data_IF_805093261392
#
_entry.id   IF_805093261392
#
_cell.length_a   1.000
_cell.length_b   1.000
_cell.length_c   1.000
_cell.angle_alpha   90.00
_cell.angle_beta   90.00
_cell.angle_gamma   90.00
#
_symmetry.space_group_name_H-M   'P 1'
#
loop_
_entity.id
_entity.type
_entity.pdbx_description
1 polymer ?
#
# COMPACT_ATOMS: atom_id res chain seq x y z
N UNK A 1 -0.50 5.83 -15.28
CA UNK A 1 -1.68 5.31 -14.89
C UNK A 1 -2.22 4.43 -13.80
N UNK A 2 -3.53 4.36 -13.27
CA UNK A 2 -3.87 4.26 -12.15
C UNK A 2 -4.19 2.62 -12.61
N UNK A 3 -3.74 1.70 -11.40
CA UNK A 3 -4.00 0.30 -11.25
C UNK A 3 -5.92 0.25 -10.95
N UNK A 4 -6.54 0.64 -10.25
CA UNK A 4 -7.36 0.97 -9.60
C UNK A 4 -8.10 2.21 -10.07
N UNK A 5 -8.96 3.04 -10.20
CA UNK A 5 -10.11 3.54 -9.70
C UNK A 5 -10.43 4.28 -8.23
N UNK A 6 -10.23 3.24 -7.48
CA UNK A 6 -10.82 3.27 -6.19
C UNK A 6 -9.04 3.11 -5.81
N UNK A 7 -8.86 4.25 -4.49
CA UNK A 7 -7.47 3.63 -3.38
C UNK A 7 -7.90 2.77 -2.92
N UNK A 8 -6.88 2.00 -2.00
CA UNK A 8 -7.21 0.70 -1.11
C UNK A 8 -7.58 1.80 -0.06
N UNK A 9 -7.26 2.88 0.22
CA UNK A 9 -6.90 3.67 1.29
C UNK A 9 -6.58 5.40 0.94
N UNK A 10 -7.40 5.90 1.40
CA UNK A 10 -7.17 7.39 1.56
C UNK A 10 -7.17 8.23 2.26
N UNK A 11 -6.18 8.90 2.85
CA UNK A 11 -5.87 9.40 4.04
C UNK A 11 -5.33 11.23 4.06
N UNK A 12 -5.42 12.17 4.93
CA UNK A 12 -4.80 13.17 5.29
C UNK A 12 -3.78 13.30 5.70
N UNK A 13 -2.66 13.77 5.63
CA UNK A 13 -1.47 13.57 6.60
C UNK A 13 -1.35 15.12 7.54
N UNK A 14 -1.33 14.29 8.59
CA UNK A 14 -1.24 15.47 10.06
C UNK A 14 -0.42 15.24 10.44
N UNK A 15 0.14 16.82 11.02
CA UNK A 15 1.62 17.23 12.20
C UNK A 15 1.93 16.21 12.87
N UNK A 16 1.45 14.81 13.44
CA UNK A 16 1.88 14.39 13.92
C UNK A 16 2.58 12.83 13.23
N UNK A 17 2.40 13.24 11.66
CA UNK A 17 3.11 12.13 11.04
C UNK A 17 4.49 13.09 10.39
N UNK A 18 5.20 13.70 10.35
CA UNK A 18 6.16 14.64 10.23
C UNK A 18 7.56 14.24 10.37
N UNK A 19 8.10 14.16 9.97
CA UNK A 19 9.61 13.85 10.44
C UNK A 19 10.32 15.57 11.15
N UNK A 20 11.92 15.53 11.62
CA UNK A 20 12.58 16.28 11.85
C UNK A 20 12.56 17.62 10.96
N UNK A 21 12.32 17.02 9.43
CA UNK A 21 12.54 18.02 8.40
C UNK A 21 11.18 18.77 8.06
N UNK A 22 10.14 18.64 8.28
CA UNK A 22 8.63 18.80 8.28
C UNK A 22 7.76 18.40 7.15
N UNK A 23 8.62 17.63 6.35
CA UNK A 23 7.76 16.70 5.77
C UNK A 23 7.26 15.30 6.08
N UNK A 24 6.67 14.36 5.67
CA UNK A 24 6.03 13.36 5.99
C UNK A 24 6.68 12.03 6.68
N UNK A 25 6.95 11.64 6.90
CA UNK A 25 7.87 10.77 7.49
C UNK A 25 7.65 9.16 7.46
N UNK A 26 9.05 8.77 6.23
CA UNK A 26 8.92 7.83 5.12
C UNK A 26 7.96 6.20 5.94
N UNK A 27 8.52 6.00 7.21
CA UNK A 27 7.82 5.33 7.75
C UNK A 27 6.27 5.36 7.73
N UNK A 28 5.50 6.14 7.77
CA UNK A 28 3.91 6.18 7.72
C UNK A 28 3.41 5.58 6.58
N UNK A 29 4.28 6.77 5.82
CA UNK A 29 4.23 6.40 4.21
C UNK A 29 4.23 4.44 4.15
N UNK A 30 4.94 3.68 4.17
CA UNK A 30 5.55 2.66 4.32
C UNK A 30 4.32 1.67 5.12
N UNK A 31 3.99 2.21 6.34
CA UNK A 31 2.91 1.09 7.02
C UNK A 31 1.59 1.17 6.42
N UNK A 32 1.00 2.72 5.65
CA UNK A 32 -0.04 2.57 4.78
C UNK A 32 0.26 2.19 3.83
N UNK A 33 0.91 1.52 3.20
CA UNK A 33 1.64 0.78 1.86
C UNK A 33 1.20 -0.69 2.16
N UNK A 34 1.66 -1.03 3.29
CA UNK A 34 1.62 -2.49 3.96
C UNK A 34 0.41 -2.57 3.79
N UNK A 35 -0.78 -1.70 4.47
CA UNK A 35 -2.10 -2.12 4.57
C UNK A 35 -2.76 -1.92 3.63
N UNK A 36 -2.37 -0.86 3.18
CA UNK A 36 -2.91 -0.97 1.63
C UNK A 36 -2.58 -2.77 0.88
N UNK A 37 -1.37 -3.04 0.43
CA UNK A 37 -1.30 -4.28 -0.52
C UNK A 37 -2.02 -5.62 0.92
N UNK A 38 -2.30 -5.34 1.57
CA UNK A 38 -3.06 -6.15 2.71
C UNK A 38 -4.29 -6.04 1.98
N UNK A 39 -4.95 -5.24 2.45
CA UNK A 39 -6.72 -5.04 1.61
C UNK A 39 -6.36 -5.76 0.43
N UNK A 40 -5.61 -5.20 -0.51
CA UNK A 40 -5.58 -5.97 -1.92
C UNK A 40 -5.84 -7.39 -1.85
N UNK A 41 -4.90 -8.04 -1.47
CA UNK A 41 -4.40 -9.50 -0.77
C UNK A 41 -5.51 -10.17 -0.89
N UNK A 42 -6.70 -9.33 0.43
CA UNK A 42 -7.45 -9.85 1.04
C UNK A 42 -8.71 -10.12 0.01
N UNK A 43 -9.01 -8.99 -0.37
CA UNK A 43 -10.08 -8.79 -1.92
C UNK A 43 -9.76 -9.65 -2.62
N UNK A 44 -8.57 -9.72 -3.18
CA UNK A 44 -8.62 -10.79 -4.47
C UNK A 44 -8.36 -12.18 -4.20
N UNK A 45 -8.14 -12.55 -3.26
CA UNK A 45 -8.47 -14.02 -2.85
C UNK A 45 -9.50 -14.23 -2.12
N UNK A 46 -10.14 -13.85 -1.38
CA UNK A 46 -10.85 -14.12 -0.41
C UNK A 46 -10.49 -14.03 1.23
N UNK A 47 -9.16 -14.58 1.10
CA UNK A 47 -8.39 -15.21 2.28
C UNK A 47 -8.23 -13.59 2.79
N UNK A 48 -8.13 -14.00 4.48
CA UNK A 48 -8.10 -13.47 5.25
C UNK A 48 -6.47 -13.37 6.52
N UNK A 49 -5.77 -14.24 6.61
CA UNK A 49 -4.83 -13.76 6.99
C UNK A 49 -3.24 -14.20 6.37
N UNK A 50 -3.03 -13.01 6.18
CA UNK A 50 -1.31 -12.85 5.77
C UNK A 50 -0.68 -12.29 6.34
N UNK A 51 0.85 -12.75 6.61
CA UNK A 51 1.90 -12.42 7.17
C UNK A 51 2.89 -11.31 6.09
N UNK A 52 3.08 -10.02 6.24
CA UNK A 52 3.97 -9.31 5.21
C UNK A 52 5.46 -9.70 5.57
N UNK A 53 5.95 -10.60 4.27
CA UNK A 53 7.58 -10.80 4.43
C UNK A 53 8.74 -10.22 3.52
N UNK A 54 8.15 -9.24 2.58
CA UNK A 54 8.84 -8.25 2.40
C UNK A 54 8.44 -6.96 1.51
N UNK A 55 9.12 -6.21 1.65
CA UNK A 55 8.49 -5.13 0.94
C UNK A 55 10.04 -4.57 -0.10
N UNK A 56 9.57 -4.73 -1.59
CA UNK A 56 10.97 -4.65 -2.21
C UNK A 56 10.34 -3.39 -2.96
N UNK A 57 11.51 -2.87 -4.21
CA UNK A 57 11.76 -1.87 -5.20
C UNK A 57 10.65 -0.47 -4.32
N UNK A 58 10.68 -0.21 -3.48
CA UNK A 58 10.47 1.08 -2.40
C UNK A 58 11.55 2.07 -2.95
N UNK A 59 10.50 3.40 -3.67
CA UNK A 59 10.81 4.11 -4.04
C UNK A 59 10.55 5.41 -4.22
N UNK A 60 10.63 6.59 -3.17
CA UNK A 60 10.24 7.69 -2.86
C UNK A 60 10.38 9.02 -4.07
N UNK A 61 9.75 9.10 -4.71
CA UNK A 61 9.92 10.13 -5.90
C UNK A 61 9.48 11.48 -5.59
N UNK A 62 9.05 12.06 -4.19
CA UNK A 62 8.77 13.19 -4.16
C UNK A 62 8.19 12.95 -2.60
N UNK A 63 8.46 14.11 -1.80
CA UNK A 63 7.96 14.74 -0.79
C UNK A 63 6.42 14.51 -0.49
N UNK A 64 6.17 14.20 0.93
CA UNK A 64 4.54 14.44 1.16
C UNK A 64 4.47 15.33 2.39
N UNK A 65 3.49 15.85 1.94
CA UNK A 65 3.68 17.09 3.23
C UNK A 65 2.19 17.13 4.06
N UNK A 66 2.24 18.00 5.22
CA UNK A 66 1.23 18.35 6.21
C UNK A 66 0.15 18.65 5.22
N UNK A 67 -1.34 17.85 5.07
CA UNK A 67 -2.36 18.32 4.55
C UNK A 67 -2.18 17.44 3.83
N UNK A 68 -1.77 17.04 2.90
CA UNK A 68 -1.69 16.09 1.50
C UNK A 68 -2.51 15.32 1.82
N UNK A 69 -3.53 15.01 0.45
CA UNK A 69 -4.65 14.08 0.89
C UNK A 69 -3.94 12.96 0.09
N UNK A 70 -3.84 11.71 0.74
CA UNK A 70 -2.57 10.55 0.08
C UNK A 70 -3.53 9.56 -0.18
N UNK A 71 -3.36 9.24 -1.60
CA UNK A 71 -3.85 7.61 -1.96
C UNK A 71 -3.33 6.74 -2.53
N UNK A 72 -3.53 5.03 -1.83
CA UNK A 72 -3.00 4.45 -2.01
C UNK A 72 -3.65 3.54 -2.92
N UNK A 73 -3.03 2.85 -4.29
CA UNK A 73 -3.65 2.06 -4.84
C UNK A 73 -2.79 1.00 -5.49
N UNK A 74 -3.83 -0.03 -5.38
CA UNK A 74 -2.91 -1.50 -4.72
C UNK A 74 -3.50 -2.59 -6.35
N UNK A 75 -2.61 -3.32 -6.65
CA UNK A 75 -2.51 -4.08 -7.17
C UNK A 75 -2.13 -5.10 -7.40
N UNK A 76 -2.66 -6.64 -7.54
CA UNK A 76 -2.15 -8.11 -7.50
C UNK A 76 -0.87 -8.34 -8.84
N UNK A 77 0.24 -8.16 -8.58
CA UNK A 77 1.06 -8.56 -9.75
C UNK A 77 0.94 -10.29 -9.94
N UNK A 78 1.32 -11.02 -9.12
CA UNK A 78 1.75 -12.06 -8.54
C UNK A 78 1.32 -13.00 -7.62
N UNK A 79 0.68 -14.55 -7.95
CA UNK A 79 0.09 -14.75 -7.14
C UNK A 79 0.81 -16.38 -6.83
N UNK A 80 1.70 -16.97 -6.02
CA UNK A 80 2.46 -18.13 -5.99
C UNK A 80 1.77 -19.13 -5.31
N UNK A 81 2.15 -20.18 -4.69
CA UNK A 81 0.94 -21.30 -3.88
C UNK A 81 1.33 -20.81 -2.46
N UNK A 82 1.77 -20.33 -2.19
CA UNK A 82 1.52 -19.30 -0.54
C UNK A 82 1.99 -17.90 -0.69
N UNK A 83 2.12 -17.38 -1.47
CA UNK A 83 2.54 -16.03 -1.49
C UNK A 83 1.66 -14.96 -2.08
N UNK A 84 1.52 -13.89 -2.49
CA UNK A 84 0.97 -12.96 -3.42
C UNK A 84 2.02 -11.74 -3.17
N UNK A 85 2.16 -11.01 -4.35
CA UNK A 85 3.34 -9.87 -4.46
C UNK A 85 1.73 -8.92 -5.28
N UNK A 86 1.81 -7.69 -4.43
CA UNK A 86 1.09 -6.50 -4.59
C UNK A 86 1.97 -5.10 -4.88
N UNK A 87 1.59 -4.89 -5.73
CA UNK A 87 2.08 -3.00 -5.99
C UNK A 87 1.32 -2.10 -5.50
N UNK A 88 1.84 -1.30 -4.74
CA UNK A 88 1.10 0.22 -4.16
C UNK A 88 1.86 1.35 -4.96
N UNK A 89 0.80 1.76 -5.31
CA UNK A 89 1.63 2.94 -6.00
C UNK A 89 0.78 4.38 -5.12
N UNK A 90 1.42 5.25 -4.67
CA UNK A 90 1.29 6.23 -3.66
C UNK A 90 0.85 7.51 -4.37
N UNK A 91 -0.25 8.26 -4.59
CA UNK A 91 -0.34 9.49 -5.05
C UNK A 91 -0.80 10.81 -3.56
N UNK A 92 -0.29 12.05 -3.92
CA UNK A 92 -1.13 13.07 -2.96
C UNK A 92 -1.29 14.16 -3.49
N UNK A 93 -2.75 14.56 -3.26
CA UNK A 93 -3.05 15.78 -3.92
C UNK A 93 -2.53 17.10 -2.50
N UNK A 94 -2.07 17.85 -3.07
CA UNK A 94 -1.78 18.98 -2.33
C UNK A 94 -2.74 19.84 -1.68
N UNK A 95 -2.59 19.86 -0.55
CA UNK A 95 -4.18 20.68 -0.01
C UNK A 95 -3.82 22.50 -0.31
N UNK A 96 -4.98 22.75 -0.65
CA UNK A 96 -5.45 23.67 -1.38
C UNK A 96 -5.30 23.81 -2.62
N UNK A 97 -5.16 23.30 -3.35
CA UNK A 97 -4.71 22.65 -4.49
C UNK A 97 -5.59 21.82 -5.67
N UNK A 98 -6.49 21.94 -5.45
CA UNK A 98 -6.98 20.68 -5.63
C UNK A 98 -7.04 20.41 -7.36
N UNK A 99 -6.81 18.98 -7.10
CA UNK A 99 -6.29 18.22 -8.95
C UNK A 99 -4.32 18.55 -9.18
N UNK A 100 -4.42 19.36 -8.23
CA UNK A 100 -2.31 18.88 -8.53
C UNK A 100 -2.00 17.79 -7.51
N UNK A 101 -1.88 16.07 -8.15
CA UNK A 101 -1.91 15.16 -8.34
C UNK A 101 -0.88 14.99 -8.66
N UNK A 102 0.38 13.97 -7.63
CA UNK A 102 1.53 13.87 -7.97
C UNK A 102 1.76 12.22 -7.39
N UNK A 103 2.47 11.79 -8.64
CA UNK A 103 3.10 10.12 -7.72
C UNK A 103 3.91 10.12 -6.86
N UNK A 104 3.85 9.87 -5.72
CA UNK A 104 5.09 10.37 -4.33
C UNK A 104 5.66 8.83 -3.74
N UNK A 105 5.16 7.99 -4.13
CA UNK A 105 6.28 6.53 -3.42
C UNK A 105 5.80 5.27 -4.36
N UNK A 106 6.13 4.24 -4.62
CA UNK A 106 5.88 3.16 -5.22
C UNK A 106 6.41 2.23 -4.50
N UNK A 107 6.11 0.87 -4.00
CA UNK A 107 6.53 -0.44 -3.78
C UNK A 107 5.63 -1.46 -3.78
N UNK A 108 6.41 -2.88 -3.55
CA UNK A 108 5.99 -3.86 -4.00
C UNK A 108 5.92 -4.58 -2.72
N UNK A 109 4.71 -5.07 -2.23
CA UNK A 109 4.98 -6.07 -0.98
C UNK A 109 4.78 -7.41 -0.95
N UNK A 110 5.05 -8.28 -0.51
CA UNK A 110 4.91 -9.71 -0.30
C UNK A 110 4.60 -10.28 0.58
N UNK A 111 3.29 -10.90 0.08
CA UNK A 111 2.57 -11.59 1.72
C UNK A 111 2.48 -12.84 1.67
N UNK A 112 2.60 -13.77 2.97
CA UNK A 112 2.61 -14.80 2.95
C UNK A 112 1.02 -15.42 3.42
N UNK A 113 0.40 -16.39 2.94
CA UNK A 113 -0.85 -16.79 3.60
C UNK A 113 -0.69 -17.54 4.91
N UNK A 114 -1.69 -17.57 5.71
CA UNK A 114 -0.98 -18.10 6.97
C UNK A 114 -2.37 -18.79 7.53
N UNK A 115 -2.45 -19.82 8.21
CA UNK A 115 -3.59 -20.52 8.75
C UNK A 115 -3.96 -19.83 10.59
N UNK A 116 -4.65 -20.33 11.10
CA UNK A 116 -4.60 -19.88 12.18
C UNK A 116 -4.10 -19.95 13.31
N UNK A 117 -2.79 -20.81 13.03
CA UNK A 117 -1.59 -21.09 13.85
C UNK A 117 -0.42 -20.58 13.35
N UNK A 118 -0.70 -19.68 12.36
CA UNK A 118 0.50 -18.87 11.96
C UNK A 118 1.20 -19.67 10.88
N UNK A 119 1.18 -20.91 10.43
CA UNK A 119 1.59 -21.68 9.45
C UNK A 119 1.14 -21.63 7.05
N UNK A 120 2.11 -21.21 7.18
CA UNK A 120 1.56 -21.17 5.61
C UNK A 120 1.18 -21.79 5.06
N UNK A 121 -0.21 -21.68 4.29
CA UNK A 121 -1.56 -22.53 4.08
C UNK A 121 -1.49 -22.00 2.18
N UNK A 122 -2.05 -22.83 1.83
CA UNK A 122 -1.86 -22.94 -0.18
C UNK A 122 -2.68 -21.54 -0.08
N UNK A 123 -2.51 -20.65 -0.91
CA UNK A 123 -3.66 -19.59 -1.68
C UNK A 123 -4.88 -20.31 -2.57
N UNK A 124 -6.33 -20.38 -2.18
CA UNK A 124 -6.97 -21.03 -3.00
C UNK A 124 -7.85 -19.59 -3.42
N UNK A 125 -7.40 -18.97 -4.76
CA UNK A 125 -7.17 -17.79 -4.67
C UNK A 125 -9.24 -17.61 -5.67
N UNK A 126 -9.67 -16.89 -5.19
CA UNK A 126 -10.97 -16.93 -6.22
C UNK A 126 -10.97 -15.93 -7.13
N UNK A 127 -11.59 -16.26 -8.51
CA UNK A 127 -11.76 -15.62 -9.51
C UNK A 127 -12.57 -13.92 -9.43
N UNK A 128 -11.60 -12.94 -9.85
CA UNK A 128 -12.15 -11.49 -9.71
C UNK A 128 -12.84 -11.21 -10.88
#
# INVERSE_FOLDING_TARGET
MRMNSDPAIRIAMLPRDTNSQGTIFGGVILSYIDMAGAIEAHRHTGMDRFVTVAMREVIFHAPVFVGDLVSFYSETLKIGKTSITVRVVVEAERYGQPGAVKRVTEAEVIYVAVDAKGKKTEISAKKI
#
